data_IF_215476637787
#
_entry.id   IF_215476637787
#
_cell.length_a   1.000
_cell.length_b   1.000
_cell.length_c   1.000
_cell.angle_alpha   90.00
_cell.angle_beta   90.00
_cell.angle_gamma   90.00
#
_symmetry.space_group_name_H-M   'P 1'
#
loop_
_entity.id
_entity.type
_entity.pdbx_description
1 polymer ?
#
# COMPACT_ATOMS: atom_id res chain seq x y z
N UNK A 1 -18.70 15.95 -6.37
CA UNK A 1 -18.04 15.90 -4.99
C UNK A 1 -16.88 15.59 -4.56
N UNK A 2 -16.81 17.36 -3.78
CA UNK A 2 -15.69 17.15 -3.27
C UNK A 2 -15.05 16.37 -2.03
N UNK A 3 -14.10 15.65 -2.48
CA UNK A 3 -13.40 14.82 -1.74
C UNK A 3 -12.46 15.58 -0.78
N UNK A 4 -13.00 15.00 0.80
CA UNK A 4 -11.88 15.83 1.93
C UNK A 4 -10.22 15.53 1.92
N UNK A 5 -9.44 16.51 1.52
CA UNK A 5 -8.48 16.11 1.66
C UNK A 5 -7.25 17.01 2.78
N UNK A 6 -6.38 16.48 3.44
CA UNK A 6 -4.97 17.35 3.99
C UNK A 6 -3.99 18.41 3.48
N UNK A 7 -4.51 19.55 4.36
CA UNK A 7 -3.74 20.67 4.84
C UNK A 7 -2.31 20.68 4.90
N UNK A 8 -1.31 20.82 4.44
CA UNK A 8 0.00 20.61 5.65
C UNK A 8 0.20 22.12 5.80
N UNK A 9 -0.07 22.74 7.03
CA UNK A 9 0.52 23.80 7.90
C UNK A 9 1.35 23.71 7.98
N UNK A 10 2.60 24.39 7.60
CA UNK A 10 4.00 24.25 8.28
C UNK A 10 4.52 25.49 8.76
N UNK A 11 3.76 26.01 10.33
CA UNK A 11 4.89 26.37 11.10
C UNK A 11 5.52 26.26 12.07
N UNK A 12 6.86 26.58 11.93
CA UNK A 12 8.20 26.23 12.53
C UNK A 12 7.92 26.02 13.84
N UNK A 13 8.39 24.92 14.68
CA UNK A 13 8.61 24.78 15.96
C UNK A 13 6.96 24.02 16.43
N UNK A 14 6.27 24.36 15.95
CA UNK A 14 4.99 22.96 16.71
C UNK A 14 4.52 21.99 15.78
N UNK A 15 4.68 20.54 16.31
CA UNK A 15 4.46 19.23 16.19
C UNK A 15 3.13 19.14 14.81
N UNK A 16 3.48 19.72 13.40
CA UNK A 16 2.89 19.38 12.36
C UNK A 16 1.32 18.64 12.76
N UNK A 17 0.52 19.49 12.59
CA UNK A 17 -0.74 19.07 13.23
C UNK A 17 -1.43 18.81 11.72
N UNK A 18 -2.18 17.62 11.40
CA UNK A 18 -2.88 17.37 10.25
C UNK A 18 -4.14 17.25 10.24
N UNK A 19 -4.86 17.90 9.52
CA UNK A 19 -6.12 18.22 9.87
C UNK A 19 -6.80 17.69 8.30
N UNK A 20 -7.61 16.38 8.58
CA UNK A 20 -8.60 16.50 7.95
C UNK A 20 -9.64 17.01 7.40
N UNK A 21 -10.22 17.66 6.18
CA UNK A 21 -11.13 18.73 6.46
C UNK A 21 -13.02 17.97 5.55
N UNK A 22 -13.08 17.69 6.87
CA UNK A 22 -14.69 17.54 6.39
C UNK A 22 -15.72 18.02 6.33
N UNK A 23 -15.64 18.89 5.30
CA UNK A 23 -16.60 19.60 4.80
C UNK A 23 -17.71 18.78 4.35
N UNK A 24 -18.93 20.10 5.14
CA UNK A 24 -20.51 19.36 4.33
C UNK A 24 -20.66 18.29 4.77
N UNK A 25 -20.27 17.24 5.90
CA UNK A 25 -20.65 16.57 6.82
C UNK A 25 -21.35 16.51 8.45
N UNK A 26 -22.29 16.98 7.87
CA UNK A 26 -23.12 16.64 8.94
C UNK A 26 -22.99 15.57 10.27
N UNK A 27 -22.49 15.85 10.99
CA UNK A 27 -22.05 14.57 12.31
C UNK A 27 -21.54 13.62 11.97
N UNK A 28 -21.58 13.05 10.71
CA UNK A 28 -21.01 11.52 10.07
C UNK A 28 -19.96 11.28 10.81
N UNK A 29 -19.50 10.59 11.62
CA UNK A 29 -18.16 10.20 11.91
C UNK A 29 -17.66 9.46 10.95
N UNK A 30 -16.07 9.49 11.49
CA UNK A 30 -15.19 9.21 10.21
C UNK A 30 -14.07 8.40 11.00
N UNK A 31 -14.06 7.32 10.42
CA UNK A 31 -13.61 5.97 10.50
C UNK A 31 -12.06 6.15 9.76
N UNK A 32 -10.93 6.42 10.23
CA UNK A 32 -9.79 6.11 9.64
C UNK A 32 -9.07 5.22 10.21
N UNK A 33 -9.22 4.35 8.69
CA UNK A 33 -7.49 3.09 8.94
C UNK A 33 -6.72 2.89 8.75
N UNK A 34 -5.43 2.96 9.28
CA UNK A 34 -4.30 2.89 9.31
C UNK A 34 -4.01 1.80 8.47
N UNK A 35 -3.08 2.13 7.57
CA UNK A 35 -1.92 0.99 6.50
C UNK A 35 -1.17 1.09 6.49
N UNK A 36 -0.07 0.45 6.78
CA UNK A 36 1.56 0.34 6.89
C UNK A 36 1.98 -0.49 7.60
N UNK A 37 3.16 -1.09 7.50
CA UNK A 37 4.02 -2.06 7.58
C UNK A 37 4.64 -1.18 9.33
N UNK A 38 5.23 -2.12 10.60
CA UNK A 38 5.96 -1.52 11.15
C UNK A 38 6.99 -0.67 11.09
N UNK A 39 7.12 0.69 11.77
CA UNK A 39 8.29 1.59 11.61
C UNK A 39 8.25 2.71 10.50
N UNK A 40 6.37 2.47 10.31
CA UNK A 40 5.98 3.70 8.84
C UNK A 40 5.77 4.60 9.31
N UNK A 41 5.60 4.61 10.79
CA UNK A 41 5.00 6.26 11.60
C UNK A 41 3.80 6.42 11.71
N UNK A 42 2.42 5.38 11.21
CA UNK A 42 1.10 4.92 11.74
C UNK A 42 0.59 5.80 12.77
N UNK A 43 1.24 5.21 14.25
CA UNK A 43 0.85 5.87 15.20
C UNK A 43 1.01 7.49 15.90
N UNK A 44 2.74 8.07 15.31
CA UNK A 44 2.55 9.37 15.21
C UNK A 44 1.83 10.23 14.33
N UNK A 45 1.18 9.64 12.75
CA UNK A 45 0.21 9.89 12.58
C UNK A 45 -1.17 10.32 13.19
N UNK A 46 -1.44 9.01 13.45
CA UNK A 46 -2.81 9.36 14.72
C UNK A 46 -2.83 10.23 15.37
N UNK A 47 -1.70 10.04 16.48
CA UNK A 47 -1.69 10.99 17.40
C UNK A 47 -1.83 12.59 16.78
N UNK A 48 -1.17 12.66 15.81
CA UNK A 48 -1.29 14.05 15.58
C UNK A 48 -2.56 14.45 14.57
N UNK A 49 -3.59 13.53 14.07
CA UNK A 49 -4.71 13.99 13.02
C UNK A 49 -5.73 14.62 14.11
N UNK A 50 -6.30 15.61 13.30
CA UNK A 50 -7.53 16.63 14.20
C UNK A 50 -8.27 16.08 12.57
N UNK A 51 -9.79 16.72 12.73
CA UNK A 51 -10.46 16.36 11.89
C UNK A 51 -11.37 17.82 12.39
N UNK A 52 -11.73 18.71 10.82
CA UNK A 52 -12.17 19.92 11.15
C UNK A 52 -13.54 19.71 10.46
N UNK A 53 -14.74 20.40 10.95
CA UNK A 53 -16.16 20.35 10.38
C UNK A 53 -16.18 22.12 10.38
N UNK A 54 -17.05 22.38 9.53
CA UNK A 54 -17.00 23.33 9.73
C UNK A 54 -16.61 24.25 8.44
N UNK A 55 -17.22 25.91 8.03
CA UNK A 55 -16.10 26.63 7.70
C UNK A 55 -15.66 27.75 8.24
N UNK A 56 -14.56 28.15 7.72
CA UNK A 56 -14.17 29.93 8.61
C UNK A 56 -13.99 29.67 8.86
N UNK A 57 -14.01 30.67 10.62
CA UNK A 57 -14.24 31.00 11.93
C UNK A 57 -14.70 30.06 12.82
N UNK A 58 -16.04 29.15 11.89
CA UNK A 58 -16.65 28.36 12.54
C UNK A 58 -16.00 27.33 12.38
N UNK A 59 -15.53 26.56 11.95
CA UNK A 59 -14.94 25.17 11.50
C UNK A 59 -13.90 25.01 13.53
N UNK A 60 -14.60 23.56 13.70
CA UNK A 60 -14.27 22.83 15.05
C UNK A 60 -13.33 21.68 14.41
N UNK A 61 -12.43 21.48 15.57
CA UNK A 61 -11.56 20.94 15.37
C UNK A 61 -11.63 19.72 16.57
N UNK A 62 -11.48 18.21 16.08
CA UNK A 62 -11.82 17.55 17.59
C UNK A 62 -10.41 16.52 17.03
N UNK A 63 -9.98 15.47 18.33
CA UNK A 63 -9.28 14.75 17.70
C UNK A 63 -10.29 13.47 17.92
N UNK A 64 -9.91 12.71 16.88
CA UNK A 64 -10.84 11.52 17.11
C UNK A 64 -10.39 10.12 18.09
N UNK A 65 -10.86 9.53 18.17
CA UNK A 65 -10.50 8.02 19.77
C UNK A 65 -9.76 7.02 18.69
N UNK A 66 -8.49 6.89 19.21
CA UNK A 66 -7.31 6.02 18.77
C UNK A 66 -7.58 4.57 19.22
N UNK A 67 -7.90 3.40 18.76
CA UNK A 67 -8.19 2.09 19.31
C UNK A 67 -6.85 1.41 18.68
N UNK A 68 -5.91 1.09 19.26
CA UNK A 68 -4.61 0.93 18.98
C UNK A 68 -4.68 -0.62 19.01
N UNK A 69 -4.21 -1.56 18.74
CA UNK A 69 -4.05 -2.88 18.51
C UNK A 69 -2.89 -3.31 19.58
N UNK A 70 -1.47 -2.61 19.34
CA UNK A 70 -0.68 -2.49 20.75
C UNK A 70 -1.46 -2.54 22.51
N UNK A 71 -1.94 -1.24 22.01
CA UNK A 71 -2.56 -0.56 23.72
C UNK A 71 -3.65 -1.65 24.17
N UNK A 72 -4.50 -1.75 23.11
CA UNK A 72 -5.19 -3.25 23.47
C UNK A 72 -4.91 -4.53 23.95
N UNK A 73 -3.63 -4.89 23.20
CA UNK A 73 -2.63 -6.46 23.67
C UNK A 73 -2.02 -5.61 25.30
N UNK A 74 -1.70 -5.03 25.08
CA UNK A 74 -1.29 -4.34 26.77
C UNK A 74 -2.61 -4.51 27.59
N UNK A 75 -3.60 -4.18 27.63
CA UNK A 75 -4.57 -4.19 28.30
C UNK A 75 -5.19 -5.67 28.57
N UNK A 76 -5.21 -6.58 27.62
CA UNK A 76 -5.64 -7.80 27.89
C UNK A 76 -4.60 -8.74 27.77
N UNK A 77 -3.48 -8.50 28.03
CA UNK A 77 -2.44 -9.59 27.94
C UNK A 77 -1.81 -9.11 29.17
N UNK A 78 -1.34 -7.87 29.59
CA UNK A 78 -0.70 -6.61 30.52
C UNK A 78 0.40 -6.57 29.67
N UNK A 79 1.10 -7.43 28.89
CA UNK A 79 2.17 -6.71 27.86
C UNK A 79 1.94 -6.56 26.32
N UNK A 80 2.51 -5.65 26.19
CA UNK A 80 1.87 -5.30 24.21
C UNK A 80 2.80 -6.73 23.52
N UNK A 81 3.67 -7.45 24.29
CA UNK A 81 4.89 -8.25 23.71
C UNK A 81 4.25 -9.52 23.24
N UNK A 82 2.87 -10.01 24.15
CA UNK A 82 2.49 -10.95 24.56
C UNK A 82 1.43 -11.00 23.01
N UNK A 83 1.43 -12.50 22.22
CA UNK A 83 1.04 -12.75 20.74
C UNK A 83 -0.42 -12.93 21.64
N UNK A 84 -0.62 -13.72 22.63
CA UNK A 84 -2.11 -14.10 23.10
C UNK A 84 -3.01 -14.78 21.91
N UNK A 85 -3.97 -14.34 21.76
CA UNK A 85 -5.29 -14.79 20.96
C UNK A 85 -5.66 -13.70 19.85
N UNK A 86 -5.47 -13.07 18.80
CA UNK A 86 -5.07 -12.40 17.99
C UNK A 86 -7.07 -11.89 17.32
N UNK A 87 -7.44 -13.37 17.81
CA UNK A 87 -8.82 -13.34 17.23
C UNK A 87 -9.99 -12.76 18.18
N UNK A 88 -9.66 -12.91 18.90
CA UNK A 88 -10.25 -12.15 20.43
C UNK A 88 -9.68 -10.76 20.47
N UNK A 89 -8.46 -10.54 20.44
CA UNK A 89 -7.62 -8.87 20.26
C UNK A 89 -8.67 -8.17 19.42
N UNK A 90 -8.76 -8.72 17.98
CA UNK A 90 -9.16 -7.99 16.79
C UNK A 90 -10.55 -7.81 16.79
N UNK A 91 -11.01 -9.02 17.71
CA UNK A 91 -12.92 -9.33 17.82
C UNK A 91 -13.20 -7.67 18.96
N UNK A 92 -12.36 -7.99 20.14
CA UNK A 92 -12.61 -6.69 20.93
C UNK A 92 -12.26 -5.59 20.21
N UNK A 93 -11.65 -5.01 19.49
CA UNK A 93 -11.28 -4.45 18.70
C UNK A 93 -12.07 -3.30 17.65
N UNK A 94 -12.64 -4.53 16.78
CA UNK A 94 -13.63 -4.02 16.16
C UNK A 94 -14.95 -3.79 16.96
N UNK A 95 -15.52 -4.25 17.93
CA UNK A 95 -16.40 -4.09 18.72
C UNK A 95 -16.51 -2.66 19.83
N UNK A 96 -14.98 -2.37 19.68
CA UNK A 96 -15.00 -0.83 20.26
C UNK A 96 -14.95 0.33 19.29
N UNK A 97 -14.56 0.23 18.22
CA UNK A 97 -14.23 0.99 17.30
C UNK A 97 -15.88 1.29 16.54
N UNK A 98 -16.49 -0.39 16.58
CA UNK A 98 -18.33 0.35 15.97
C UNK A 98 -18.75 0.83 17.08
N UNK A 99 -18.83 0.67 18.20
CA UNK A 99 -19.44 1.47 19.04
C UNK A 99 -18.84 2.60 19.30
N UNK A 100 -18.18 3.53 19.51
CA UNK A 100 -17.70 4.55 19.16
C UNK A 100 -18.32 5.29 17.77
N UNK A 101 -18.12 4.74 16.93
CA UNK A 101 -18.71 5.10 15.67
C UNK A 101 -20.62 5.67 15.37
N UNK A 102 -20.89 4.10 16.39
CA UNK A 102 -21.88 4.60 16.59
C UNK A 102 -22.47 5.57 17.37
N UNK A 103 -21.96 5.87 18.36
CA UNK A 103 -21.80 7.24 19.27
C UNK A 103 -21.32 8.73 18.47
N UNK A 104 -21.27 8.49 16.99
CA UNK A 104 -20.95 9.54 16.59
C UNK A 104 -19.88 10.42 16.56
N UNK A 105 -18.61 9.57 17.11
CA UNK A 105 -17.28 9.74 17.42
C UNK A 105 -16.43 9.50 16.28
N UNK A 106 -15.41 10.33 15.77
CA UNK A 106 -14.23 9.56 14.74
C UNK A 106 -13.25 8.99 15.41
N UNK A 107 -13.29 7.85 14.52
CA UNK A 107 -12.30 6.88 15.10
C UNK A 107 -11.10 6.74 14.22
N UNK A 108 -9.51 6.14 15.39
CA UNK A 108 -8.31 5.89 14.23
C UNK A 108 -8.40 4.52 14.52
N UNK A 109 -8.21 3.41 13.52
CA UNK A 109 -8.02 2.04 13.82
C UNK A 109 -6.48 2.09 13.45
N UNK A 110 -5.83 2.12 14.36
CA UNK A 110 -4.11 1.77 14.45
C UNK A 110 -3.82 0.47 14.82
N UNK A 111 -3.77 -0.23 13.15
CA UNK A 111 -3.03 -1.49 13.34
C UNK A 111 -2.25 -1.33 11.91
N UNK A 112 -1.40 -2.24 11.81
CA UNK A 112 -0.66 -2.91 10.52
C UNK A 112 -1.53 -2.81 9.12
N UNK A 113 -2.93 -3.26 9.38
CA UNK A 113 -4.13 -4.02 8.09
C UNK A 113 -3.48 -3.73 6.88
N UNK A 114 -2.17 -4.84 6.80
CA UNK A 114 -1.63 -4.63 4.89
C UNK A 114 -2.06 -6.09 4.85
N UNK A 115 -3.83 -6.91 5.19
CA UNK A 115 -3.97 -7.93 4.73
C UNK A 115 -5.81 -7.24 3.83
N UNK A 116 -5.51 -7.03 2.71
CA UNK A 116 -6.70 -6.84 1.38
C UNK A 116 -8.17 -7.60 2.11
N UNK A 117 -8.17 -8.67 2.47
CA UNK A 117 -9.49 -9.91 2.93
C UNK A 117 -9.93 -9.05 4.38
N UNK A 118 -8.80 -9.05 5.01
CA UNK A 118 -9.16 -8.42 6.95
C UNK A 118 -9.54 -6.83 6.23
N UNK A 119 -9.32 -6.24 6.02
CA UNK A 119 -9.72 -4.89 5.75
C UNK A 119 -11.13 -4.79 5.03
N UNK A 120 -11.05 -5.67 4.08
CA UNK A 120 -12.59 -6.09 3.29
C UNK A 120 -13.47 -6.55 4.30
N UNK A 121 -13.30 -7.68 5.13
CA UNK A 121 -14.30 -8.29 6.82
C UNK A 121 -14.77 -6.93 7.09
N UNK A 122 -13.54 -6.29 7.74
CA UNK A 122 -14.08 -5.06 8.60
C UNK A 122 -14.87 -4.11 8.16
N UNK A 123 -14.42 -3.77 7.21
CA UNK A 123 -14.96 -2.90 6.14
C UNK A 123 -16.48 -3.34 6.09
N UNK A 124 -16.72 -4.35 5.74
CA UNK A 124 -18.26 -4.72 5.60
C UNK A 124 -19.44 -4.84 6.56
N UNK A 125 -18.65 -5.42 8.40
CA UNK A 125 -19.07 -5.25 9.47
C UNK A 125 -19.79 -4.18 9.96
N UNK A 126 -19.53 -2.73 9.12
CA UNK A 126 -19.77 -1.17 9.03
C UNK A 126 -21.00 -0.84 8.00
N UNK A 127 -21.27 -1.84 7.45
CA UNK A 127 -22.35 -1.50 6.56
C UNK A 127 -23.69 -1.09 6.87
N UNK A 128 -23.68 -1.93 8.68
CA UNK A 128 -25.23 -1.13 9.00
C UNK A 128 -24.80 0.18 9.61
N UNK A 129 -23.52 1.05 9.89
CA UNK A 129 -22.93 2.07 10.77
C UNK A 129 -22.62 3.35 9.77
N UNK A 130 -23.70 4.40 9.73
CA UNK A 130 -23.21 5.33 8.87
C UNK A 130 -21.99 6.12 8.72
N UNK A 131 -21.27 6.03 8.41
CA UNK A 131 -19.93 6.49 8.87
C UNK A 131 -19.44 6.49 7.38
N UNK A 132 -17.86 7.61 7.48
CA UNK A 132 -16.99 7.67 6.62
C UNK A 132 -15.75 6.70 6.72
N UNK A 133 -15.21 5.66 5.30
CA UNK A 133 -14.72 5.02 5.73
C UNK A 133 -13.31 5.19 4.81
N UNK A 134 -12.26 5.78 5.29
CA UNK A 134 -10.83 6.59 4.75
C UNK A 134 -9.55 5.54 5.24
N UNK A 135 -9.05 5.25 4.39
CA UNK A 135 -7.94 4.53 4.22
C UNK A 135 -6.65 5.58 4.75
N UNK A 136 -5.74 5.28 5.64
CA UNK A 136 -4.66 6.15 5.53
C UNK A 136 -3.70 5.19 5.54
N UNK A 137 -2.92 5.17 4.32
CA UNK A 137 -1.47 4.48 4.01
C UNK A 137 -0.36 5.04 4.28
N UNK A 138 0.18 4.99 5.64
CA UNK A 138 1.56 5.46 5.95
C UNK A 138 2.48 4.33 5.40
N UNK A 139 3.71 5.07 4.49
CA UNK A 139 4.56 4.84 3.69
C UNK A 139 5.74 5.35 3.75
N UNK A 140 6.95 4.12 4.70
CA UNK A 140 8.11 5.06 4.55
C UNK A 140 9.18 3.66 4.43
N UNK A 141 10.42 4.44 3.35
CA UNK A 141 11.38 3.29 3.14
C UNK A 141 11.54 2.41 3.79
N UNK A 142 11.82 0.88 3.08
CA UNK A 142 11.82 -0.09 3.65
C UNK A 142 12.82 0.00 5.02
N UNK A 143 14.16 0.35 4.54
CA UNK A 143 15.36 0.60 5.40
C UNK A 143 15.02 1.67 6.61
N UNK A 144 14.34 2.60 6.31
CA UNK A 144 13.53 4.17 7.25
C UNK A 144 12.51 3.38 8.32
N UNK A 145 11.72 1.93 7.65
CA UNK A 145 11.03 1.41 9.06
C UNK A 145 11.90 0.41 9.89
N UNK A 146 12.39 0.10 9.35
CA UNK A 146 13.74 -0.77 10.69
C UNK A 146 14.67 0.47 11.50
N UNK A 147 15.28 1.55 10.65
CA UNK A 147 15.98 2.04 11.27
C UNK A 147 15.15 3.07 12.65
N UNK A 148 13.61 3.36 12.14
CA UNK A 148 12.54 3.61 13.18
C UNK A 148 12.06 2.84 14.11
N UNK A 149 11.97 1.65 13.60
CA UNK A 149 11.49 0.57 14.79
C UNK A 149 12.75 0.28 15.65
N UNK A 150 14.06 0.33 15.69
CA UNK A 150 15.36 0.31 16.67
C UNK A 150 15.03 1.11 17.58
N UNK A 151 14.56 2.25 17.21
CA UNK A 151 13.98 3.64 17.95
C UNK A 151 12.89 3.64 18.95
N UNK A 152 11.99 2.51 18.77
CA UNK A 152 10.90 2.41 19.54
C UNK A 152 11.20 1.81 21.18
N UNK A 153 10.75 2.02 21.58
CA UNK A 153 10.77 1.27 23.37
C UNK A 153 10.51 -0.15 22.92
N UNK A 154 9.36 -0.72 21.98
CA UNK A 154 8.73 -1.94 22.00
C UNK A 154 9.51 -2.23 20.69
N UNK A 155 10.88 -3.17 20.41
CA UNK A 155 11.51 -3.54 19.06
C UNK A 155 10.85 -4.28 18.59
N UNK A 156 10.46 -4.39 17.49
CA UNK A 156 9.65 -5.49 16.60
C UNK A 156 10.49 -6.42 16.08
N UNK A 157 11.16 -7.60 15.66
CA UNK A 157 12.25 -8.19 15.12
C UNK A 157 12.11 -7.88 13.69
N UNK A 158 13.02 -7.71 12.96
CA UNK A 158 13.52 -7.37 11.80
C UNK A 158 13.45 -8.58 10.75
N UNK A 159 12.67 -9.93 11.41
CA UNK A 159 12.23 -10.47 10.32
C UNK A 159 10.96 -10.83 10.21
N UNK A 160 10.01 -10.37 11.25
CA UNK A 160 8.56 -10.06 11.05
C UNK A 160 8.07 -8.68 10.69
N UNK A 161 9.41 -7.51 10.27
CA UNK A 161 9.09 -6.49 9.29
C UNK A 161 9.05 -6.72 8.10
N UNK A 162 10.21 -7.50 7.77
CA UNK A 162 10.33 -8.00 6.16
C UNK A 162 9.40 -9.11 6.02
N UNK A 163 8.76 -9.77 6.84
CA UNK A 163 7.58 -10.41 6.51
C UNK A 163 6.62 -9.61 5.84
N UNK A 164 6.12 -8.85 6.54
CA UNK A 164 5.21 -7.65 6.65
C UNK A 164 5.25 -7.25 5.17
N UNK A 165 6.87 -6.43 4.74
CA UNK A 165 6.81 -5.89 3.64
C UNK A 165 6.54 -6.96 2.31
N UNK A 166 7.07 -8.24 2.43
CA UNK A 166 6.81 -9.09 1.92
C UNK A 166 5.65 -9.23 1.59
N UNK A 167 4.32 -9.46 2.32
CA UNK A 167 3.00 -9.35 2.34
C UNK A 167 2.06 -8.40 2.25
N UNK A 168 2.88 -7.37 1.95
CA UNK A 168 1.67 -5.73 1.74
C UNK A 168 1.15 -6.05 0.24
N UNK A 169 -0.40 -5.70 0.91
CA UNK A 169 -1.67 -5.66 -0.30
C UNK A 169 -1.80 -4.16 0.00
N UNK A 170 -1.73 -3.42 -1.18
CA UNK A 170 -2.05 -2.51 -1.79
C UNK A 170 -3.53 -1.92 -1.58
N UNK A 171 -3.59 -1.09 -0.68
CA UNK A 171 -5.26 -1.02 -0.57
C UNK A 171 -6.03 -0.08 -2.20
N UNK A 172 -7.41 -0.46 -2.22
CA UNK A 172 -7.91 -0.11 -2.96
C UNK A 172 -9.56 0.68 -2.74
N UNK A 173 -10.08 1.33 -3.43
CA UNK A 173 -11.71 1.35 -2.95
C UNK A 173 -12.46 0.56 -3.73
N UNK A 174 -12.17 -0.70 -3.81
CA UNK A 174 -13.57 -1.59 -4.11
C UNK A 174 -13.42 -2.48 -3.10
N UNK A 175 -12.63 -2.05 -1.62
CA UNK A 175 -12.56 -3.17 -0.66
C UNK A 175 -13.12 -2.45 0.26
N UNK A 176 -14.22 -1.42 0.02
CA UNK A 176 -15.41 -0.42 0.75
C UNK A 176 -14.76 1.05 1.29
N UNK A 177 -13.92 1.15 1.05
CA UNK A 177 -13.31 2.58 1.44
C UNK A 177 -14.09 3.76 0.22
N UNK A 178 -14.61 4.94 1.08
CA UNK A 178 -14.98 6.26 0.53
C UNK A 178 -13.66 7.08 -0.03
N UNK A 179 -12.51 6.65 0.11
CA UNK A 179 -11.35 7.53 0.35
C UNK A 179 -9.87 6.99 0.76
N UNK A 180 -9.05 7.23 -0.21
CA UNK A 180 -7.70 6.64 0.38
C UNK A 180 -6.51 7.52 0.37
N UNK A 181 -6.36 7.85 1.60
CA UNK A 181 -4.73 8.54 1.16
C UNK A 181 -3.84 8.39 1.49
N UNK A 182 -2.72 8.61 0.64
CA UNK A 182 -1.24 8.03 0.74
C UNK A 182 -0.17 9.42 1.57
N UNK A 183 0.13 8.81 2.57
CA UNK A 183 1.06 9.83 3.44
C UNK A 183 2.63 9.42 3.37
N UNK A 184 3.48 10.27 2.61
CA UNK A 184 5.17 9.31 2.75
C UNK A 184 5.53 10.06 3.61
N UNK A 185 6.05 9.19 4.55
CA UNK A 185 6.97 9.19 5.74
C UNK A 185 8.48 9.27 5.16
N UNK A 186 8.97 10.41 4.68
CA UNK A 186 10.89 10.15 4.84
C UNK A 186 11.58 10.70 5.78
N UNK A 187 11.16 10.98 6.98
CA UNK A 187 11.70 11.44 7.82
C UNK A 187 12.09 13.24 7.52
N UNK A 188 11.86 14.01 6.99
CA UNK A 188 13.08 14.84 5.86
C UNK A 188 13.71 14.59 4.65
N UNK A 189 14.13 13.66 4.65
CA UNK A 189 14.93 12.90 3.55
C UNK A 189 14.79 13.30 2.58
N UNK A 190 15.28 14.73 1.78
CA UNK A 190 15.23 14.22 0.22
C UNK A 190 16.10 13.48 -0.29
N UNK A 191 17.17 12.95 0.31
CA UNK A 191 17.95 11.96 -0.23
C UNK A 191 17.18 10.66 -0.55
N UNK A 192 16.04 10.38 0.74
CA UNK A 192 15.57 9.17 0.52
C UNK A 192 14.76 9.15 -0.53
N UNK A 193 13.62 10.56 -0.62
CA UNK A 193 13.05 10.70 -1.55
C UNK A 193 13.60 10.35 -3.21
N UNK A 194 14.66 11.40 -3.41
CA UNK A 194 15.14 10.93 -4.81
C UNK A 194 16.09 9.66 -5.08
N UNK A 195 16.05 8.86 -4.15
CA UNK A 195 16.09 7.44 -4.70
C UNK A 195 15.60 6.95 -5.55
N UNK A 196 14.23 7.03 -4.88
CA UNK A 196 12.84 6.20 -5.60
C UNK A 196 12.68 6.94 -6.95
N UNK A 197 13.55 7.09 -8.35
CA UNK A 197 13.02 7.30 -9.45
C UNK A 197 13.33 6.03 -10.43
N UNK A 198 11.90 6.19 -11.49
CA UNK A 198 12.29 5.44 -12.16
C UNK A 198 13.48 5.33 -13.12
N UNK A 199 14.26 6.34 -13.52
CA UNK A 199 15.83 6.66 -14.18
C UNK A 199 16.64 5.48 -12.94
N UNK A 200 16.70 6.00 -11.35
CA UNK A 200 17.49 5.45 -10.54
C UNK A 200 17.26 3.65 -10.09
N UNK A 201 16.14 3.50 -10.55
CA UNK A 201 16.06 2.04 -10.32
C UNK A 201 16.30 1.30 -11.43
N UNK A 202 16.31 1.82 -12.74
CA UNK A 202 16.98 1.08 -14.19
C UNK A 202 18.18 1.74 -14.32
N UNK A 203 18.68 2.25 -13.96
CA UNK A 203 20.03 3.01 -14.17
C UNK A 203 21.01 3.37 -13.22
N UNK A 204 20.53 3.54 -12.17
CA UNK A 204 21.19 4.00 -11.06
C UNK A 204 21.58 3.06 -10.24
N UNK A 205 21.90 3.03 -8.72
CA UNK A 205 22.85 2.27 -7.69
C UNK A 205 22.21 0.77 -7.45
N UNK A 206 20.78 0.69 -7.94
CA UNK A 206 20.76 -0.34 -7.65
C UNK A 206 20.84 -1.30 -8.87
N UNK A 207 21.08 -0.45 -10.19
CA UNK A 207 21.90 -1.09 -11.59
C UNK A 207 20.84 -2.76 -11.84
N UNK A 208 19.41 -2.37 -11.80
CA UNK A 208 18.44 -3.42 -12.03
C UNK A 208 18.87 -3.71 -13.89
N UNK A 209 19.26 -3.04 -14.58
CA UNK A 209 20.00 -2.77 -15.76
C UNK A 209 20.68 -4.15 -16.07
N UNK A 210 22.04 -4.38 -14.91
CA UNK A 210 22.52 -5.17 -14.90
C UNK A 210 22.52 -6.76 -13.99
N UNK A 211 21.52 -6.92 -12.98
CA UNK A 211 21.08 -7.56 -12.35
C UNK A 211 20.62 -8.45 -13.10
N UNK A 212 21.33 -9.97 -13.49
CA UNK A 212 20.86 -10.83 -14.39
C UNK A 212 19.48 -12.10 -13.59
N UNK A 213 18.73 -12.65 -14.08
CA UNK A 213 17.74 -12.81 -13.54
C UNK A 213 17.45 -14.46 -12.71
N UNK A 214 19.25 -15.13 -13.31
CA UNK A 214 19.73 -16.25 -13.14
C UNK A 214 18.79 -17.27 -13.43
N UNK A 215 17.20 -17.23 -14.22
CA UNK A 215 16.46 -18.71 -14.24
C UNK A 215 16.34 -19.01 -15.52
N UNK A 216 15.64 -19.99 -15.89
CA UNK A 216 15.51 -20.51 -17.00
C UNK A 216 14.26 -19.75 -17.88
N UNK A 217 13.89 -18.81 -17.32
CA UNK A 217 12.33 -18.13 -17.85
C UNK A 217 12.63 -16.85 -18.18
N UNK A 218 13.71 -16.52 -17.57
CA UNK A 218 14.50 -15.16 -18.45
C UNK A 218 15.84 -15.13 -19.01
N UNK A 219 16.21 -14.24 -20.41
CA UNK A 219 16.87 -14.15 -20.95
C UNK A 219 17.81 -12.59 -20.64
N UNK A 220 16.75 -11.83 -20.34
CA UNK A 220 17.02 -10.70 -19.90
C UNK A 220 17.64 -10.35 -18.40
N UNK A 221 18.43 -9.18 -18.03
CA UNK A 221 18.48 -8.28 -17.16
C UNK A 221 16.74 -7.86 -16.44
N UNK A 222 16.15 -7.73 -15.25
CA UNK A 222 15.87 -7.13 -14.52
C UNK A 222 15.22 -5.91 -15.17
N UNK A 223 16.15 -5.09 -15.81
CA UNK A 223 15.61 -4.03 -16.19
C UNK A 223 15.64 -4.09 -17.60
N UNK A 224 16.41 -4.44 -18.22
CA UNK A 224 15.87 -4.88 -19.59
C UNK A 224 14.75 -5.59 -19.70
N UNK A 225 14.23 -6.58 -19.01
CA UNK A 225 13.00 -7.20 -19.21
C UNK A 225 11.63 -5.78 -18.97
N UNK A 226 11.86 -5.16 -17.92
CA UNK A 226 11.15 -4.08 -17.45
C UNK A 226 10.95 -3.12 -18.66
N UNK A 227 11.79 -2.72 -19.37
CA UNK A 227 12.30 -2.45 -20.53
C UNK A 227 11.46 -2.11 -21.70
N UNK A 228 11.48 -3.56 -22.26
CA UNK A 228 11.16 -4.77 -23.11
C UNK A 228 9.75 -4.45 -22.88
N UNK A 229 8.99 -4.75 -21.88
CA UNK A 229 7.63 -4.99 -21.34
C UNK A 229 7.11 -3.48 -21.41
N UNK A 230 7.83 -2.06 -21.05
CA UNK A 230 7.50 -0.88 -21.22
C UNK A 230 6.90 -0.90 -23.18
N UNK A 231 7.47 -1.16 -23.70
CA UNK A 231 7.99 -0.87 -25.25
C UNK A 231 7.03 -1.73 -26.10
N UNK A 232 6.68 -2.76 -24.87
CA UNK A 232 5.49 -3.91 -25.89
C UNK A 232 3.86 -2.89 -25.75
N UNK A 233 3.84 -2.48 -24.36
CA UNK A 233 2.69 -1.72 -23.97
C UNK A 233 2.68 -0.14 -24.82
N UNK A 234 3.82 0.45 -25.07
CA UNK A 234 3.62 1.71 -25.50
C UNK A 234 3.28 1.27 -27.09
N UNK A 235 3.69 0.38 -27.55
CA UNK A 235 3.52 -0.16 -29.15
C UNK A 235 1.73 -1.27 -29.23
N UNK A 236 1.35 -1.41 -28.57
CA UNK A 236 0.10 -1.51 -27.93
C UNK A 236 -0.84 -0.39 -27.84
N UNK A 237 -0.49 0.69 -27.08
CA UNK A 237 -1.64 1.43 -26.98
C UNK A 237 -1.04 2.23 -27.99
N UNK A 238 -0.22 2.42 -29.23
CA UNK A 238 -0.76 3.22 -29.84
C UNK A 238 -1.25 2.67 -31.08
N UNK A 239 -1.07 1.50 -31.38
CA UNK A 239 -1.91 0.89 -32.35
C UNK A 239 -3.66 0.49 -32.04
N UNK A 240 -3.57 0.39 -31.05
CA UNK A 240 -5.07 -0.28 -30.66
C UNK A 240 -6.10 0.77 -29.70
N UNK A 241 -5.16 1.61 -28.64
CA UNK A 241 -6.26 2.25 -27.74
C UNK A 241 -5.51 3.92 -27.33
N UNK A 242 -5.66 4.92 -28.68
CA UNK A 242 -5.01 6.05 -28.28
C UNK A 242 -5.65 6.76 -27.52
N UNK A 243 -6.88 6.60 -26.88
CA UNK A 243 -7.67 7.57 -25.48
C UNK A 243 -7.93 6.74 -24.31
N UNK A 244 -7.70 5.34 -24.03
CA UNK A 244 -8.05 5.03 -22.82
C UNK A 244 -7.56 5.69 -21.36
N UNK A 245 -8.49 5.47 -20.16
CA UNK A 245 -7.95 6.33 -19.06
C UNK A 245 -7.19 5.47 -18.71
N UNK A 246 -6.03 5.46 -17.75
CA UNK A 246 -4.88 5.09 -17.40
C UNK A 246 -3.70 4.66 -18.18
N UNK A 247 -3.72 5.02 -19.27
CA UNK A 247 -2.88 4.14 -20.33
C UNK A 247 -1.14 4.26 -19.87
N UNK A 248 -1.29 5.98 -18.91
CA UNK A 248 0.10 6.51 -18.39
C UNK A 248 0.27 5.58 -17.51
N UNK A 249 -0.51 5.09 -16.23
CA UNK A 249 -0.29 3.91 -15.29
C UNK A 249 0.19 2.66 -15.48
N UNK A 250 -0.41 2.56 -17.03
CA UNK A 250 -0.13 0.47 -16.83
C UNK A 250 1.28 0.88 -18.09
N UNK A 251 1.43 2.09 -18.50
CA UNK A 251 3.09 2.05 -19.09
C UNK A 251 3.71 1.98 -17.72
N UNK A 252 3.91 2.74 -16.93
CA UNK A 252 4.89 3.08 -15.53
C UNK A 252 4.84 1.79 -14.77
N UNK A 253 3.62 1.27 -14.54
CA UNK A 253 3.62 -0.23 -14.40
C UNK A 253 4.66 -1.26 -14.99
N UNK A 254 4.48 -1.27 -16.51
CA UNK A 254 4.82 -1.96 -17.27
C UNK A 254 6.63 -2.02 -17.06
N UNK A 255 7.01 -0.28 -16.65
CA UNK A 255 8.84 -0.18 -16.38
C UNK A 255 9.04 -0.64 -14.57
N UNK A 256 8.22 -0.93 -14.19
CA UNK A 256 8.78 -1.22 -12.32
C UNK A 256 8.01 -2.09 -12.16
N UNK A 257 7.24 -2.67 -12.61
CA UNK A 257 6.62 -4.61 -12.09
C UNK A 257 7.57 -5.13 -11.21
N UNK A 258 8.45 -5.51 -11.80
CA UNK A 258 9.49 -5.98 -11.76
C UNK A 258 10.80 -5.26 -10.31
N UNK A 259 10.23 -4.32 -9.98
CA UNK A 259 11.18 -3.41 -8.71
C UNK A 259 11.52 -4.19 -7.44
N UNK A 260 10.64 -4.92 -6.88
CA UNK A 260 10.54 -5.77 -6.15
C UNK A 260 11.81 -7.09 -6.09
N UNK A 261 12.26 -7.14 -7.36
CA UNK A 261 12.83 -8.58 -7.53
C UNK A 261 14.88 -8.42 -7.29
N UNK A 262 14.80 -7.48 -7.04
CA UNK A 262 16.37 -7.33 -6.51
C UNK A 262 16.75 -7.89 -4.99
N UNK A 263 15.41 -7.14 -4.56
CA UNK A 263 15.64 -7.72 -2.71
C UNK A 263 14.92 -9.25 -2.53
N UNK A 264 14.34 -9.80 -3.22
CA UNK A 264 13.68 -11.01 -3.08
C UNK A 264 14.84 -11.84 -3.85
N UNK A 265 15.57 -11.79 -4.57
CA UNK A 265 16.35 -12.56 -5.64
C UNK A 265 17.06 -13.53 -4.52
N UNK A 266 16.97 -14.90 -4.68
CA UNK A 266 17.24 -16.34 -3.48
C UNK A 266 17.48 -17.37 -4.71
N UNK A 267 18.31 -18.02 -4.20
CA UNK A 267 18.83 -19.24 -4.46
C UNK A 267 17.90 -20.61 -3.83
N UNK A 268 17.25 -19.74 -2.70
CA UNK A 268 16.15 -21.03 -1.89
C UNK A 268 15.25 -21.19 -2.46
N UNK A 269 14.57 -22.44 -2.78
CA UNK A 269 13.72 -22.69 -3.35
C UNK A 269 12.13 -22.63 -2.30
N UNK A 270 11.07 -23.01 -2.75
CA UNK A 270 9.79 -22.89 -1.99
C UNK A 270 9.86 -23.70 -0.47
N UNK A 271 10.98 -24.54 -0.38
CA UNK A 271 11.09 -25.49 1.34
C UNK A 271 12.54 -24.80 1.63
N UNK A 272 12.81 -24.16 1.16
CA UNK A 272 14.10 -23.17 1.98
C UNK A 272 15.63 -24.47 1.34
N UNK A 273 15.22 -25.20 0.06
CA UNK A 273 16.89 -25.89 -0.20
C UNK A 273 17.32 -24.75 -1.03
N UNK A 274 18.83 -24.92 -1.36
CA UNK A 274 19.36 -24.12 -2.60
C UNK A 274 19.24 -24.62 -3.63
N UNK A 275 19.02 -24.10 -4.86
CA UNK A 275 18.44 -24.37 -6.43
C UNK A 275 19.96 -23.59 -6.95
N UNK A 276 20.12 -24.19 -8.00
CA UNK A 276 20.85 -23.68 -9.10
C UNK A 276 20.25 -22.31 -9.74
N UNK A 277 18.61 -22.35 -9.75
CA UNK A 277 18.02 -21.03 -9.84
C UNK A 277 17.69 -20.17 -9.47
N UNK A 278 17.62 -19.07 -9.43
CA UNK A 278 17.53 -17.75 -8.49
C UNK A 278 16.12 -17.56 -8.54
N UNK A 279 15.33 -17.61 -7.11
CA UNK A 279 13.60 -17.38 -7.01
C UNK A 279 13.62 -15.76 -7.16
N UNK A 280 12.23 -15.83 -6.81
CA UNK A 280 12.00 -14.09 -6.76
C UNK A 280 10.49 -14.05 -5.89
N UNK A 281 10.66 -14.67 -4.90
CA UNK A 281 9.08 -15.14 -4.09
C UNK A 281 8.78 -13.51 -3.60
N UNK A 282 7.26 -13.36 -3.39
CA UNK A 282 6.99 -12.47 -3.08
C UNK A 282 7.51 -10.51 -3.62
N UNK A 283 7.95 -10.88 -4.87
CA UNK A 283 8.44 -9.66 -5.11
C UNK A 283 7.29 -8.79 -5.53
N UNK A 284 6.05 -9.49 -6.13
CA UNK A 284 5.43 -8.59 -6.57
C UNK A 284 4.68 -7.63 -5.49
N UNK A 285 4.38 -8.22 -4.23
CA UNK A 285 4.16 -7.55 -2.74
C UNK A 285 5.04 -5.89 -2.41
N UNK A 286 6.10 -6.36 -2.27
CA UNK A 286 7.52 -5.37 -1.55
C UNK A 286 7.36 -4.36 -2.82
N UNK A 287 7.34 -4.96 -4.35
CA UNK A 287 7.26 -4.19 -5.62
C UNK A 287 5.96 -3.37 -5.74
N UNK A 288 4.92 -3.52 -5.26
CA UNK A 288 3.69 -3.58 -5.50
C UNK A 288 4.07 -1.75 -3.99
N UNK A 289 4.53 -2.05 -3.01
CA UNK A 289 4.65 -1.09 -1.66
C UNK A 289 5.95 -0.56 -2.50
N UNK A 290 6.92 -0.21 -2.67
CA UNK A 290 7.59 0.27 -3.27
C UNK A 290 7.30 1.19 -4.51
N UNK A 291 6.65 0.57 -5.33
CA UNK A 291 5.78 1.70 -6.69
C UNK A 291 5.24 2.93 -6.16
N UNK A 292 4.88 2.81 -4.85
CA UNK A 292 4.30 4.29 -4.31
C UNK A 292 5.18 5.52 -4.23
N UNK A 293 6.50 4.69 -3.59
CA UNK A 293 7.96 6.05 -3.59
C UNK A 293 8.43 5.97 -4.99
N UNK A 294 8.17 5.61 -6.25
CA UNK A 294 8.54 5.71 -7.23
C UNK A 294 7.71 6.88 -8.08
N UNK A 295 6.92 6.47 -8.04
CA UNK A 295 5.25 7.36 -8.49
C UNK A 295 4.87 8.15 -7.74
N UNK A 296 5.48 8.56 -6.10
CA UNK A 296 5.71 10.09 -5.61
C UNK A 296 6.32 10.85 -6.09
N UNK A 297 7.55 10.37 -7.06
CA UNK A 297 8.12 11.65 -7.66
C UNK A 297 7.45 12.25 -8.97
N UNK A 298 6.34 12.02 -9.45
CA UNK A 298 5.91 11.51 -10.92
C UNK A 298 4.78 12.54 -10.52
N UNK A 299 4.77 14.08 -10.98
CA UNK A 299 4.32 15.48 -10.70
C UNK A 299 2.50 14.78 -11.32
N UNK A 300 2.36 14.63 -12.24
CA UNK A 300 1.39 14.30 -13.03
C UNK A 300 0.45 13.03 -13.01
N UNK A 301 0.86 12.27 -11.52
CA UNK A 301 0.14 11.04 -10.91
C UNK A 301 -0.54 11.65 -9.92
N UNK A 302 -1.97 11.25 -10.00
CA UNK A 302 -3.15 11.58 -8.60
C UNK A 302 -2.82 10.04 -7.75
N UNK A 303 -3.27 10.67 -7.24
CA UNK A 303 -3.50 9.48 -5.89
C UNK A 303 -4.15 8.16 -6.24
N UNK A 304 -5.11 8.20 -7.51
CA UNK A 304 -5.87 7.27 -7.87
C UNK A 304 -4.80 6.38 -8.65
N UNK A 305 -4.31 7.14 -9.56
CA UNK A 305 -2.95 6.37 -10.62
C UNK A 305 -2.12 5.88 -9.79
N UNK A 306 -1.33 6.53 -8.51
CA UNK A 306 -0.53 5.74 -7.87
C UNK A 306 -0.64 4.25 -7.12
N UNK A 307 -2.23 4.77 -6.83
CA UNK A 307 -3.20 3.62 -5.80
C UNK A 307 -3.11 2.27 -7.24
N UNK A 308 -3.78 2.58 -8.38
CA UNK A 308 -3.96 1.88 -9.56
C UNK A 308 -2.42 0.99 -10.08
N UNK A 309 -1.07 1.91 -10.10
CA UNK A 309 -0.36 1.13 -10.41
C UNK A 309 -0.04 0.42 -9.47
N UNK A 310 0.32 0.86 -7.95
CA UNK A 310 0.58 -0.22 -7.47
C UNK A 310 -0.34 -1.91 -7.46
N UNK A 311 -1.51 -1.78 -7.56
CA UNK A 311 -2.37 -2.58 -7.70
C UNK A 311 -2.11 -3.26 -8.79
N UNK A 312 -1.56 -3.19 -9.93
CA UNK A 312 -1.10 -3.38 -11.42
C UNK A 312 0.01 -4.69 -11.09
N UNK A 313 1.04 -3.59 -10.15
CA UNK A 313 2.36 -4.46 -9.99
C UNK A 313 1.88 -5.34 -8.68
N UNK A 314 1.08 -5.45 -7.83
CA UNK A 314 0.47 -6.69 -7.25
C UNK A 314 -0.46 -7.83 -7.24
N UNK A 315 -0.91 -7.22 -8.92
CA UNK A 315 -1.76 -8.45 -9.46
C UNK A 315 -1.09 -9.68 -10.55
N UNK A 316 0.13 -8.45 -10.87
CA UNK A 316 0.54 -9.10 -12.17
C UNK A 316 1.16 -10.36 -11.99
N UNK A 317 1.57 -10.98 -10.94
CA UNK A 317 1.53 -12.25 -10.94
C UNK A 317 0.77 -13.64 -11.00
N UNK A 318 -0.61 -13.08 -10.95
CA UNK A 318 -1.78 -14.06 -10.57
C UNK A 318 -2.10 -14.69 -11.83
N UNK A 319 -2.26 -14.04 -13.55
CA UNK A 319 -1.77 -15.05 -14.65
C UNK A 319 -1.03 -15.90 -14.34
N UNK A 320 -0.19 -16.14 -14.03
CA UNK A 320 1.16 -16.66 -13.61
C UNK A 320 0.47 -17.79 -12.54
N UNK A 321 0.34 -17.16 -11.73
CA UNK A 321 -0.31 -18.45 -10.52
C UNK A 321 -1.80 -18.83 -10.34
N UNK A 322 -2.84 -18.20 -9.10
CA UNK A 322 -3.80 -18.49 -8.87
C UNK A 322 -4.87 -18.45 -10.18
N UNK A 323 -4.56 -17.56 -10.87
CA UNK A 323 -5.79 -17.51 -12.13
C UNK A 323 -5.36 -18.30 -13.08
N UNK A 324 -4.23 -18.82 -13.64
CA UNK A 324 -3.81 -20.01 -14.16
C UNK A 324 -4.47 -21.70 -13.59
N UNK A 325 -4.38 -21.70 -12.66
CA UNK A 325 -4.60 -22.86 -11.73
C UNK A 325 -6.33 -23.33 -11.43
N UNK A 326 -7.16 -21.74 -11.79
CA UNK A 326 -8.43 -21.44 -11.19
C UNK A 326 -9.10 -20.99 -11.58
N UNK A 327 -10.21 -20.94 -12.92
CA UNK A 327 -10.97 -19.43 -13.22
C UNK A 327 -12.29 -19.12 -12.20
N UNK A 328 -12.30 -19.64 -11.08
CA UNK A 328 -13.37 -19.45 -9.97
C UNK A 328 -12.44 -18.19 -9.39
N UNK A 329 -11.09 -18.48 -8.84
CA UNK A 329 -10.25 -17.60 -8.44
C UNK A 329 -9.91 -16.45 -9.41
N UNK A 330 -10.17 -16.81 -10.71
CA UNK A 330 -9.79 -15.11 -11.54
C UNK A 330 -11.39 -14.80 -11.89
N UNK A 331 -12.33 -15.62 -11.98
CA UNK A 331 -13.34 -14.42 -11.76
C UNK A 331 -13.84 -13.93 -10.54
N UNK A 332 -13.67 -14.50 -9.65
CA UNK A 332 -13.86 -13.96 -8.29
C UNK A 332 -13.12 -12.45 -8.34
N UNK A 333 -11.62 -12.78 -8.69
CA UNK A 333 -11.09 -10.97 -8.69
C UNK A 333 -11.40 -10.27 -9.57
N UNK A 334 -11.81 -10.44 -10.88
CA UNK A 334 -12.19 -9.78 -11.72
C UNK A 334 -13.36 -9.20 -11.23
N UNK A 335 -14.20 -9.61 -10.41
CA UNK A 335 -15.32 -9.19 -10.00
C UNK A 335 -14.96 -7.88 -8.75
N UNK A 336 -14.12 -8.23 -8.24
CA UNK A 336 -13.35 -7.41 -7.06
C UNK A 336 -12.78 -6.41 -7.64
N UNK A 337 -11.84 -6.69 -8.48
CA UNK A 337 -11.33 -5.26 -8.67
C UNK A 337 -11.49 -4.59 -10.53
N UNK A 338 -12.88 -5.12 -10.54
CA UNK A 338 -13.38 -4.76 -12.00
C UNK A 338 -12.60 -5.20 -13.71
N UNK A 339 -13.34 -4.61 -14.54
CA UNK A 339 -12.82 -5.01 -15.75
C UNK A 339 -12.10 -4.11 -16.26
N UNK A 340 -12.07 -3.20 -15.68
CA UNK A 340 -11.04 -2.01 -16.80
C UNK A 340 -9.28 -2.71 -16.07
N UNK A 341 -9.31 -3.03 -14.86
CA UNK A 341 -7.96 -3.23 -14.57
C UNK A 341 -8.13 -4.78 -14.03
N UNK A 342 -8.53 -5.60 -14.32
CA UNK A 342 -8.73 -7.08 -15.18
C UNK A 342 -7.71 -6.90 -16.42
N UNK A 343 -8.37 -6.06 -17.74
CA UNK A 343 -8.03 -6.03 -18.76
C UNK A 343 -6.30 -5.99 -18.86
N UNK A 344 -6.10 -4.63 -17.90
CA UNK A 344 -4.81 -4.07 -17.81
C UNK A 344 -3.80 -5.23 -17.26
N UNK A 345 -4.09 -5.85 -16.68
CA UNK A 345 -3.39 -6.77 -15.35
C UNK A 345 -2.90 -7.54 -16.79
N UNK A 346 -4.17 -8.51 -17.55
CA UNK A 346 -3.70 -9.22 -18.62
C UNK A 346 -3.09 -9.02 -19.61
N UNK A 347 -3.04 -7.85 -20.35
CA UNK A 347 -2.60 -6.79 -21.20
C UNK A 347 -0.98 -6.81 -20.54
N UNK A 348 -0.37 -6.08 -19.22
CA UNK A 348 0.76 -6.57 -18.51
C UNK A 348 1.99 -7.73 -18.69
N UNK A 349 0.31 -9.08 -18.32
CA UNK A 349 0.95 -10.36 -18.47
C UNK A 349 1.12 -10.65 -19.67
N UNK A 350 0.85 -10.30 -20.83
CA UNK A 350 1.00 -10.65 -22.72
C UNK A 350 2.51 -9.96 -22.63
N UNK A 351 2.89 -8.44 -22.37
CA UNK A 351 4.02 -7.85 -22.22
C UNK A 351 5.16 -8.49 -21.43
N UNK A 352 4.86 -8.75 -20.36
CA UNK A 352 6.07 -9.44 -19.44
C UNK A 352 6.63 -10.97 -20.31
N UNK A 353 5.34 -11.77 -20.57
CA UNK A 353 5.52 -13.14 -21.31
C UNK A 353 6.81 -12.63 -22.95
N UNK A 354 6.21 -11.55 -23.01
CA UNK A 354 6.79 -11.30 -24.53
C UNK A 354 8.49 -10.78 -24.81
N UNK A 355 8.25 -10.15 -23.34
CA UNK A 355 9.99 -9.45 -22.81
C UNK A 355 10.38 -10.54 -22.35
N UNK A 356 11.41 -11.25 -23.10
CA UNK A 356 11.75 -12.45 -22.87
C UNK A 356 13.77 -12.26 -23.11
#
# INVERSE_FOLDING_TARGET
METGGFTNNAEKSSPIRRVYNAKNVNKIPVLFMMVGIVGSGKTSFAENLCVERGEGWEAVKTKPIIHSSDTLRKELYGDENIQGDNNKLFNELHRRIKADLLNGNDVVYDATNINKRRRADFLRQLNDIECKKVCVCVLAPYDLCLEQNRNRDRVVPEEVIKRMYLNFQPPALHEGFDNIILHYNYNGSDKLKKRYTIKNFLFGDVYAISINQENSHHTLTIGNHCVETARYIHYYMKRQMPFRPYSEALYIAALIHDNGKPFTKSRLNAKGEVDTECHYYQHHCCGAYDSFFYTDNIPTLKTSDKIYIANLIYFHMKPFTSWKQSEKAAKRDREMIGENMYADIMKLHEADKAAK
#
